data_IF_754107768214
#
_entry.id   IF_754107768214
#
_cell.length_a   1.000
_cell.length_b   1.000
_cell.length_c   1.000
_cell.angle_alpha   90.00
_cell.angle_beta   90.00
_cell.angle_gamma   90.00
#
_symmetry.space_group_name_H-M   'P 1'
#
loop_
_entity.id
_entity.type
_entity.pdbx_description
1 polymer ?
#
# COMPACT_ATOMS: atom_id res chain seq x y z
N UNK A 1 -1.61 -20.30 17.56
CA UNK A 1 -2.45 -19.58 16.42
C UNK A 1 -2.86 -18.58 17.00
N UNK A 2 -3.02 -16.93 16.28
CA UNK A 2 -3.56 -16.10 16.56
C UNK A 2 -5.14 -16.34 15.80
N UNK A 3 -6.31 -16.55 16.54
CA UNK A 3 -7.61 -16.66 15.98
C UNK A 3 -8.16 -14.54 15.39
N UNK A 4 -8.74 -14.80 14.83
CA UNK A 4 -8.99 -13.68 13.99
C UNK A 4 -10.70 -13.65 14.13
N UNK A 5 -11.18 -13.02 15.12
CA UNK A 5 -12.75 -13.09 15.15
C UNK A 5 -13.19 -11.69 14.38
N UNK A 6 -14.77 -12.22 13.37
CA UNK A 6 -15.30 -11.59 12.77
C UNK A 6 -15.76 -10.55 12.89
N UNK A 7 -16.07 -10.25 14.19
CA UNK A 7 -16.59 -8.96 15.37
C UNK A 7 -15.29 -8.33 15.13
N UNK A 8 -14.51 -8.62 15.15
CA UNK A 8 -13.18 -7.36 15.43
C UNK A 8 -12.92 -6.76 14.23
N UNK A 9 -13.50 -7.01 12.54
CA UNK A 9 -13.31 -6.44 10.93
C UNK A 9 -14.07 -5.72 11.03
N UNK A 10 -14.04 -4.90 10.17
CA UNK A 10 -14.96 -3.36 10.35
C UNK A 10 -15.98 -3.91 9.24
N UNK A 11 -17.27 -3.44 9.15
CA UNK A 11 -18.95 -3.55 8.41
C UNK A 11 -18.59 -4.21 7.08
N UNK A 12 -17.97 -3.29 6.42
CA UNK A 12 -17.30 -3.80 5.11
C UNK A 12 -16.54 -5.11 4.67
N UNK A 13 -16.06 -5.03 6.00
CA UNK A 13 -14.97 -6.52 5.40
C UNK A 13 -15.62 -7.52 6.03
N UNK A 14 -16.87 -7.84 7.56
CA UNK A 14 -18.05 -8.72 7.55
C UNK A 14 -18.69 -8.74 6.44
N UNK A 15 -19.05 -7.87 5.58
CA UNK A 15 -19.89 -7.75 4.40
C UNK A 15 -18.90 -9.05 3.75
N UNK A 16 -17.82 -8.64 3.03
CA UNK A 16 -17.37 -9.66 2.37
C UNK A 16 -16.99 -10.93 2.54
N UNK A 17 -16.35 -10.93 3.49
CA UNK A 17 -16.10 -12.40 4.28
C UNK A 17 -17.71 -13.20 4.14
N UNK A 18 -18.90 -12.59 4.49
CA UNK A 18 -20.07 -12.81 4.59
C UNK A 18 -20.43 -13.46 3.04
N UNK A 19 -19.95 -13.06 2.27
CA UNK A 19 -19.99 -13.12 0.19
C UNK A 19 -19.11 -14.56 -0.10
N UNK A 20 -18.01 -14.47 0.86
CA UNK A 20 -16.56 -15.28 0.56
C UNK A 20 -17.51 -16.92 1.49
N UNK A 21 -18.13 -16.50 2.20
CA UNK A 21 -18.62 -17.83 2.70
C UNK A 21 -19.96 -18.03 2.13
N UNK A 22 -20.07 -17.62 1.23
CA UNK A 22 -21.67 -17.96 0.59
C UNK A 22 -23.18 -17.52 0.94
N UNK A 23 -22.85 -16.99 2.32
CA UNK A 23 -24.02 -15.43 2.86
C UNK A 23 -24.48 -14.95 1.41
N UNK A 24 -25.76 -15.26 1.02
CA UNK A 24 -26.94 -14.46 0.26
C UNK A 24 -27.53 -13.20 1.21
N UNK A 25 -26.43 -12.46 1.49
CA UNK A 25 -27.78 -11.03 2.05
C UNK A 25 -28.71 -10.90 1.13
N UNK A 26 -30.15 -10.75 1.22
CA UNK A 26 -31.71 -10.74 0.75
C UNK A 26 -31.44 -9.30 -0.09
N UNK A 27 -30.20 -8.24 -0.14
CA UNK A 27 -30.63 -6.89 -0.94
C UNK A 27 -29.16 -7.07 -1.60
N UNK A 28 -28.11 -7.48 -1.85
CA UNK A 28 -27.21 -7.96 -2.79
C UNK A 28 -27.68 -8.24 -4.16
N UNK A 29 -27.50 -7.62 -5.34
CA UNK A 29 -27.63 -7.95 -6.82
C UNK A 29 -27.43 -9.36 -6.68
N UNK A 30 -28.03 -10.10 -7.43
CA UNK A 30 -28.31 -11.65 -7.54
C UNK A 30 -26.71 -11.84 -8.17
N UNK A 31 -26.28 -10.96 -9.04
CA UNK A 31 -24.73 -10.92 -9.44
C UNK A 31 -23.60 -10.90 -8.64
N UNK A 32 -23.43 -10.22 -7.49
CA UNK A 32 -22.29 -10.05 -6.65
C UNK A 32 -22.58 -11.57 -5.97
N UNK A 33 -23.71 -12.26 -5.55
CA UNK A 33 -23.33 -13.69 -4.92
C UNK A 33 -22.95 -14.59 -6.07
N UNK A 34 -23.43 -14.79 -6.78
CA UNK A 34 -22.91 -15.51 -8.30
C UNK A 34 -21.94 -15.56 -8.31
N UNK A 35 -20.96 -13.81 -8.79
CA UNK A 35 -19.80 -13.86 -9.07
C UNK A 35 -18.69 -14.27 -7.97
N UNK A 36 -18.98 -14.09 -6.74
CA UNK A 36 -18.52 -14.44 -5.06
C UNK A 36 -18.26 -15.75 -4.87
N UNK A 37 -19.11 -16.58 -5.42
CA UNK A 37 -19.64 -18.07 -5.74
C UNK A 37 -18.42 -18.64 -6.99
N UNK A 38 -18.58 -17.87 -7.81
CA UNK A 38 -17.15 -18.16 -8.92
C UNK A 38 -15.99 -18.30 -8.33
N UNK A 39 -15.50 -16.85 -7.43
CA UNK A 39 -14.16 -16.53 -6.82
C UNK A 39 -13.71 -18.32 -5.82
N UNK A 40 -14.88 -18.00 -5.18
CA UNK A 40 -14.63 -19.35 -4.26
C UNK A 40 -14.16 -20.61 -5.48
N UNK A 41 -14.89 -20.86 -6.14
CA UNK A 41 -14.68 -22.42 -6.74
C UNK A 41 -13.50 -21.93 -7.57
N UNK A 42 -13.22 -21.00 -7.84
CA UNK A 42 -11.52 -21.00 -8.82
C UNK A 42 -10.72 -21.02 -7.33
N UNK A 43 -10.75 -20.76 -6.39
CA UNK A 43 -9.84 -20.09 -5.25
C UNK A 43 -9.75 -21.99 -4.59
N UNK A 44 -11.09 -21.98 -4.63
CA UNK A 44 -10.67 -23.57 -3.72
C UNK A 44 -9.95 -24.52 -4.99
N UNK A 45 -9.83 -24.39 -6.22
CA UNK A 45 -8.81 -25.14 -7.26
C UNK A 45 -7.56 -24.94 -6.71
N UNK A 46 -7.44 -24.28 -5.93
CA UNK A 46 -5.46 -23.68 -5.30
C UNK A 46 -5.78 -23.59 -3.86
N UNK A 47 -6.52 -24.20 -3.55
CA UNK A 47 -6.47 -25.02 -1.62
C UNK A 47 -7.17 -23.41 -0.85
N UNK A 48 -7.94 -23.11 -1.13
CA UNK A 48 -8.58 -21.97 -0.80
C UNK A 48 -10.28 -22.59 0.09
N UNK A 49 -10.27 -22.66 1.35
CA UNK A 49 -11.37 -22.99 2.30
C UNK A 49 -11.92 -22.09 3.19
N UNK A 50 -13.31 -21.67 3.07
CA UNK A 50 -14.15 -20.93 3.37
C UNK A 50 -14.32 -21.64 4.89
N UNK A 51 -14.52 -20.99 5.96
CA UNK A 51 -15.32 -21.50 6.89
C UNK A 51 -16.72 -21.30 7.10
N UNK A 52 -17.41 -21.90 7.74
CA UNK A 52 -18.79 -22.30 7.79
C UNK A 52 -19.40 -20.93 7.78
N UNK A 53 -20.35 -20.45 7.13
CA UNK A 53 -21.56 -19.14 7.42
C UNK A 53 -21.56 -18.41 8.98
N UNK A 54 -21.61 -19.06 9.85
CA UNK A 54 -22.00 -19.27 11.31
C UNK A 54 -20.65 -18.93 12.13
N UNK A 55 -19.35 -19.48 11.24
CA UNK A 55 -17.99 -19.17 12.45
C UNK A 55 -17.99 -18.07 12.66
N UNK A 56 -17.89 -17.70 13.87
CA UNK A 56 -17.33 -16.47 14.47
C UNK A 56 -15.88 -15.95 14.31
N UNK A 57 -15.15 -17.04 13.74
CA UNK A 57 -14.05 -16.79 13.68
C UNK A 57 -13.80 -17.06 11.97
N UNK A 58 -12.70 -16.14 11.27
CA UNK A 58 -12.14 -15.77 9.99
C UNK A 58 -10.63 -16.84 9.59
N UNK A 59 -10.71 -17.49 8.80
CA UNK A 59 -9.51 -18.18 8.45
C UNK A 59 -8.74 -17.20 7.83
N UNK A 60 -7.29 -18.03 7.97
CA UNK A 60 -6.26 -17.04 7.46
C UNK A 60 -6.25 -16.96 6.26
N UNK A 61 -6.44 -18.06 5.42
CA UNK A 61 -7.12 -17.62 3.80
C UNK A 61 -8.49 -16.46 3.15
N UNK A 62 -9.41 -16.62 3.97
CA UNK A 62 -9.97 -15.56 4.30
C UNK A 62 -9.83 -13.96 3.98
N UNK A 63 -8.35 -13.98 5.20
CA UNK A 63 -8.53 -12.66 5.82
C UNK A 63 -7.23 -12.18 4.07
N UNK A 64 -6.30 -13.49 3.80
CA UNK A 64 -5.89 -13.08 2.67
C UNK A 64 -6.71 -12.53 1.26
N UNK A 65 -7.36 -13.38 1.05
CA UNK A 65 -8.21 -13.19 -0.31
C UNK A 65 -9.05 -12.31 -0.48
N UNK A 66 -9.45 -11.51 1.29
CA UNK A 66 -9.89 -10.23 1.54
C UNK A 66 -8.75 -8.84 1.58
N UNK A 67 -7.90 -9.11 1.55
CA UNK A 67 -6.51 -8.22 1.16
C UNK A 67 -6.51 -8.51 0.07
N UNK A 68 -6.60 -9.14 -0.72
CA UNK A 68 -6.08 -9.44 -2.25
C UNK A 68 -7.14 -8.45 -2.95
N UNK A 69 -8.82 -8.84 -2.50
CA UNK A 69 -9.64 -7.86 -3.02
C UNK A 69 -9.58 -6.40 -2.96
N UNK A 70 -8.94 -6.13 -1.76
CA UNK A 70 -8.70 -4.49 -1.25
C UNK A 70 -7.66 -3.86 -1.72
N UNK A 71 -6.53 -5.08 -2.38
CA UNK A 71 -5.33 -4.32 -3.01
C UNK A 71 -5.61 -4.22 -4.89
N UNK A 72 -6.66 -5.07 -4.74
CA UNK A 72 -7.17 -5.07 -6.23
C UNK A 72 -8.16 -4.04 -6.71
N UNK A 73 -8.40 -3.28 -5.80
CA UNK A 73 -9.31 -1.95 -5.57
C UNK A 73 -8.65 -0.87 -5.97
N UNK A 74 -7.24 -0.88 -6.22
CA UNK A 74 -6.21 0.21 -6.05
C UNK A 74 -5.80 0.78 -8.14
N UNK A 75 -5.51 1.52 -8.02
CA UNK A 75 -5.34 2.05 -9.61
C UNK A 75 -4.20 1.42 -10.28
N UNK A 76 -2.94 1.02 -9.44
CA UNK A 76 -1.85 0.44 -9.76
C UNK A 76 -1.78 -1.29 -8.96
N UNK A 77 -2.31 -2.21 -8.90
CA UNK A 77 -3.13 -3.70 -8.35
C UNK A 77 -1.45 -4.15 -8.31
N UNK A 78 -0.62 -3.67 -9.44
CA UNK A 78 0.44 -4.66 -10.01
C UNK A 78 1.48 -4.67 -9.08
N UNK A 79 1.46 -3.53 -8.48
CA UNK A 79 2.66 -2.50 -7.29
C UNK A 79 2.27 -3.51 -5.93
N UNK A 80 1.37 -3.57 -5.68
CA UNK A 80 0.82 -3.72 -4.48
C UNK A 80 1.10 -5.41 -4.21
N UNK A 81 0.23 -6.45 -4.90
CA UNK A 81 0.64 -7.58 -4.92
C UNK A 81 0.89 -8.16 -7.03
N UNK A 82 1.12 -9.64 -6.50
CA UNK A 82 0.81 -10.80 -7.81
C UNK A 82 -0.48 -11.24 -7.25
N UNK A 83 -1.11 -11.80 -7.95
CA UNK A 83 -2.01 -12.78 -7.54
C UNK A 83 -1.98 -13.98 -9.14
N UNK A 84 -1.82 -15.19 -8.82
CA UNK A 84 -1.82 -16.08 -9.87
C UNK A 84 -2.76 -16.12 -10.66
N UNK A 85 -2.47 -16.29 -12.05
CA UNK A 85 -3.65 -16.33 -13.13
C UNK A 85 -4.96 -16.78 -12.93
N UNK A 86 -5.05 -18.20 -12.30
CA UNK A 86 -6.41 -18.98 -11.94
C UNK A 86 -7.26 -18.55 -11.45
N UNK A 87 -6.72 -17.43 -10.38
CA UNK A 87 -8.22 -16.48 -9.72
C UNK A 87 -7.61 -15.35 -9.89
N UNK A 88 -6.72 -14.53 -10.49
CA UNK A 88 -6.75 -13.00 -10.82
C UNK A 88 -7.88 -12.63 -11.66
N UNK A 89 -8.58 -13.04 -12.89
CA UNK A 89 -9.45 -12.31 -13.18
C UNK A 89 -10.61 -12.43 -12.84
N UNK A 90 -10.97 -13.19 -11.86
CA UNK A 90 -12.37 -13.44 -11.58
C UNK A 90 -12.41 -12.41 -10.07
N UNK A 91 -11.38 -12.45 -9.29
CA UNK A 91 -10.61 -11.74 -7.90
C UNK A 91 -10.90 -10.39 -8.38
N UNK A 92 -10.00 -9.59 -9.68
CA UNK A 92 -10.41 -8.70 -9.78
C UNK A 92 -11.78 -8.20 -10.62
N UNK A 93 -12.65 -9.12 -10.91
CA UNK A 93 -13.96 -8.69 -11.55
C UNK A 93 -14.57 -8.48 -10.02
N UNK A 94 -14.38 -9.26 -8.95
CA UNK A 94 -15.02 -9.24 -7.63
C UNK A 94 -14.70 -7.59 -6.97
N UNK A 95 -13.32 -7.20 -7.29
CA UNK A 95 -12.73 -5.96 -6.51
C UNK A 95 -13.52 -4.64 -7.11
N UNK A 96 -13.13 -5.21 -8.67
CA UNK A 96 -14.30 -3.83 -9.31
C UNK A 96 -15.70 -3.82 -9.39
N UNK A 97 -16.77 -4.94 -8.77
CA UNK A 97 -18.17 -5.10 -8.62
C UNK A 97 -18.29 -4.61 -7.39
N UNK A 98 -17.34 -4.49 -6.48
CA UNK A 98 -17.52 -4.26 -4.94
C UNK A 98 -17.50 -2.43 -4.82
N UNK A 99 -16.22 -1.94 -5.89
CA UNK A 99 -16.40 -0.83 -6.26
C UNK A 99 -17.30 -0.02 -6.89
N UNK A 100 -18.05 -0.44 -7.57
CA UNK A 100 -19.26 0.11 -8.68
C UNK A 100 -20.39 0.21 -7.45
N UNK A 101 -20.19 -0.69 -5.96
CA UNK A 101 -21.31 -1.04 -4.94
C UNK A 101 -20.84 -0.06 -4.40
N UNK A 102 -19.88 0.89 -4.38
CA UNK A 102 -19.40 1.65 -3.22
C UNK A 102 -18.94 1.15 -2.06
N UNK A 103 -18.69 -0.07 -2.23
CA UNK A 103 -18.15 -0.84 -0.87
C UNK A 103 -16.45 -1.18 -1.06
N UNK A 104 -15.60 0.09 -0.62
CA UNK A 104 -14.70 0.14 -0.49
C UNK A 104 -13.84 -0.47 0.51
N UNK A 105 -12.82 -1.60 0.53
CA UNK A 105 -12.13 -2.12 1.89
C UNK A 105 -10.71 -1.14 2.01
N UNK A 106 -10.78 -1.11 3.21
CA UNK A 106 -9.58 -0.19 3.60
C UNK A 106 -7.91 -0.48 3.08
N UNK A 107 -6.86 0.11 3.25
CA UNK A 107 -5.70 -0.14 3.17
C UNK A 107 -5.28 -0.90 4.08
N UNK A 108 -5.53 -0.94 5.90
CA UNK A 108 -5.25 -1.55 6.38
C UNK A 108 -5.25 -4.02 6.44
N UNK A 109 -6.55 -3.21 5.43
CA UNK A 109 -6.69 -4.71 5.10
C UNK A 109 -5.42 -5.63 4.11
N UNK A 110 -4.94 -4.31 3.35
CA UNK A 110 -3.69 -5.22 2.41
C UNK A 110 -2.58 -5.07 3.41
N UNK A 111 -2.51 -3.92 4.41
CA UNK A 111 -1.07 -4.53 5.43
C UNK A 111 -1.14 -5.20 6.34
N UNK A 112 -2.64 -6.26 6.23
CA UNK A 112 -2.58 -7.47 7.03
C UNK A 112 -1.76 -8.90 6.08
N UNK A 113 -1.62 -8.78 5.02
CA UNK A 113 -1.41 -9.31 3.79
C UNK A 113 0.47 -9.94 4.56
N UNK A 114 0.83 -9.11 5.30
CA UNK A 114 2.75 -9.29 5.73
C UNK A 114 2.50 -9.93 6.78
N UNK A 115 1.46 -10.08 8.08
CA UNK A 115 1.32 -10.74 8.91
C UNK A 115 0.62 -12.54 8.29
N UNK A 116 0.76 -12.89 7.40
CA UNK A 116 -0.11 -13.72 6.78
C UNK A 116 1.03 -14.49 5.32
N UNK A 117 2.27 -14.50 5.51
CA UNK A 117 3.12 -15.07 4.39
C UNK A 117 2.52 -16.73 4.24
N UNK A 118 2.56 -17.39 5.25
CA UNK A 118 1.58 -18.67 4.39
C UNK A 118 0.90 -18.89 3.70
N UNK A 119 -0.27 -18.37 4.36
CA UNK A 119 -2.12 -18.13 3.32
C UNK A 119 -1.39 -17.44 2.29
N UNK A 120 -0.84 -16.47 1.93
CA UNK A 120 -0.28 -15.82 0.75
C UNK A 120 0.27 -17.21 -0.07
N UNK A 121 1.36 -17.79 0.40
CA UNK A 121 2.23 -18.67 -0.21
C UNK A 121 1.24 -19.81 -1.00
N UNK A 122 -0.56 -20.50 0.34
CA UNK A 122 -0.89 -21.36 -0.16
C UNK A 122 -1.68 -20.84 -1.25
N UNK A 123 -1.95 -19.40 -1.46
CA UNK A 123 -2.92 -19.51 -2.55
C UNK A 123 -2.46 -18.44 -3.62
N UNK A 124 -0.71 -18.61 -3.73
CA UNK A 124 -0.21 -18.49 -4.73
C UNK A 124 -0.62 -17.04 -5.20
N UNK A 125 -0.52 -16.16 -3.89
CA UNK A 125 -0.76 -14.31 -4.08
C UNK A 125 0.61 -14.65 -3.71
N UNK A 126 1.47 -13.37 -3.83
CA UNK A 126 2.84 -12.80 -3.53
C UNK A 126 2.71 -11.63 -3.33
N UNK A 127 2.56 -10.61 -1.72
CA UNK A 127 2.38 -9.26 -1.48
C UNK A 127 4.34 -8.86 -1.93
N UNK A 128 3.59 -8.45 -3.38
CA UNK A 128 4.68 -7.36 -3.29
C UNK A 128 5.46 -6.74 -2.35
N UNK A 129 6.38 -6.28 -1.47
CA UNK A 129 6.92 -5.87 -0.43
C UNK A 129 7.12 -4.46 -0.57
N UNK A 130 5.32 -3.71 -0.07
CA UNK A 130 5.81 -2.68 -0.52
C UNK A 130 6.48 -1.91 0.87
N UNK A 131 8.28 -2.12 0.21
CA UNK A 131 9.07 -1.81 0.40
C UNK A 131 8.70 -0.30 -0.35
N UNK A 132 8.40 0.76 0.49
CA UNK A 132 7.92 2.24 -0.04
C UNK A 132 9.30 2.68 -1.38
N UNK A 133 9.77 1.70 -2.26
CA UNK A 133 10.61 1.83 -3.25
C UNK A 133 9.52 1.79 -4.08
N UNK A 134 9.11 3.41 -3.81
CA UNK A 134 8.50 3.46 -5.28
C UNK A 134 9.92 3.38 -5.88
N UNK A 135 9.87 3.27 -7.04
CA UNK A 135 10.89 3.83 -8.51
C UNK A 135 11.13 5.17 -8.76
N UNK A 136 11.90 5.56 -7.46
CA UNK A 136 12.67 6.90 -7.48
C UNK A 136 13.09 6.66 -9.09
N UNK A 137 12.26 6.80 -9.88
CA UNK A 137 12.74 7.49 -11.31
C UNK A 137 13.73 8.68 -10.75
N UNK A 138 14.29 8.37 -11.02
CA UNK A 138 15.84 9.47 -10.35
C UNK A 138 15.04 10.38 -11.17
N UNK A 139 14.48 11.54 -10.87
CA UNK A 139 14.24 12.69 -11.71
C UNK A 139 15.49 13.55 -10.92
N UNK A 140 16.04 14.04 -11.79
CA UNK A 140 17.23 15.04 -11.10
C UNK A 140 16.30 15.94 -10.63
N UNK A 141 16.76 16.18 -8.87
CA UNK A 141 15.96 17.60 -8.42
C UNK A 141 16.08 18.40 -9.60
N UNK A 142 14.83 19.40 -9.98
CA UNK A 142 14.63 20.53 -10.65
C UNK A 142 15.29 21.40 -9.55
N UNK A 143 16.34 21.96 -10.44
CA UNK A 143 16.76 23.30 -9.32
C UNK A 143 16.02 24.21 -8.68
N UNK A 144 16.08 25.00 -7.76
CA UNK A 144 15.49 26.24 -6.98
C UNK A 144 15.20 26.66 -8.17
N UNK A 145 14.07 27.55 -8.12
CA UNK A 145 13.99 28.89 -8.38
C UNK A 145 14.95 30.01 -7.90
N UNK A 146 15.14 30.77 -8.95
CA UNK A 146 16.49 31.73 -8.53
C UNK A 146 15.93 32.96 -7.83
N UNK A 147 16.72 33.53 -7.01
CA UNK A 147 16.67 34.06 -5.70
C UNK A 147 15.75 33.46 -4.61
N UNK A 148 15.04 32.20 -4.76
CA UNK A 148 14.55 31.87 -3.49
C UNK A 148 15.63 31.52 -1.75
N UNK A 149 14.58 31.01 -0.69
CA UNK A 149 14.84 30.38 -0.24
C UNK A 149 16.00 29.10 -0.43
N UNK A 150 15.12 28.06 -1.36
CA UNK A 150 16.08 26.99 -1.38
C UNK A 150 17.28 27.25 -1.56
N UNK A 151 17.88 28.20 -2.89
CA UNK A 151 18.57 28.28 -3.72
C UNK A 151 19.67 29.11 -2.96
N UNK A 152 19.26 29.75 -1.62
CA UNK A 152 20.35 30.43 -0.66
C UNK A 152 20.99 28.86 0.34
N UNK A 153 19.91 28.38 0.44
CA UNK A 153 20.14 26.94 1.78
C UNK A 153 20.94 26.25 0.87
N UNK A 154 20.73 26.15 -0.68
CA UNK A 154 21.63 24.87 -1.78
C UNK A 154 22.70 25.76 -1.58
N UNK A 155 23.44 26.86 -2.20
CA UNK A 155 24.59 27.48 -2.18
C UNK A 155 25.44 27.41 -0.49
N UNK A 156 24.84 27.90 -0.09
CA UNK A 156 25.18 27.47 2.20
C UNK A 156 25.36 26.04 1.80
N UNK A 157 25.03 24.98 2.16
CA UNK A 157 25.26 23.93 1.53
C UNK A 157 26.65 23.66 0.93
N UNK A 158 26.66 23.99 -0.53
CA UNK A 158 27.91 23.83 -1.44
C UNK A 158 29.00 24.21 -0.54
N UNK A 159 29.01 25.80 0.15
CA UNK A 159 30.22 26.47 -0.25
C UNK A 159 31.24 25.86 1.14
N UNK A 160 29.89 25.12 2.48
CA UNK A 160 30.89 24.49 3.61
C UNK A 160 30.93 23.40 3.31
N UNK A 161 29.90 22.34 2.70
CA UNK A 161 30.46 21.03 2.22
C UNK A 161 29.15 20.30 3.10
N UNK A 162 29.46 20.58 4.07
CA UNK A 162 28.52 19.95 5.38
C UNK A 162 27.96 21.32 6.34
N UNK A 163 26.68 21.22 6.56
CA UNK A 163 26.22 22.14 7.31
C UNK A 163 25.07 21.39 8.49
N UNK A 164 24.88 21.68 9.70
CA UNK A 164 24.29 21.90 10.19
C UNK A 164 22.51 22.53 10.37
N UNK A 165 21.80 21.33 10.78
CA UNK A 165 20.31 22.68 10.99
C UNK A 165 20.69 23.97 11.68
N UNK A 166 21.34 23.74 13.00
CA UNK A 166 21.73 24.99 13.81
C UNK A 166 22.17 26.39 12.54
N UNK A 167 23.17 25.92 11.84
CA UNK A 167 23.97 26.99 10.78
C UNK A 167 23.04 27.65 9.81
N UNK A 168 21.76 26.47 9.46
CA UNK A 168 20.78 26.60 8.33
C UNK A 168 19.94 27.82 9.22
N UNK A 169 19.42 27.54 10.37
CA UNK A 169 18.17 28.22 10.89
C UNK A 169 19.17 29.54 11.62
N UNK A 170 20.59 29.80 11.96
CA UNK A 170 21.24 30.68 12.14
C UNK A 170 21.33 31.90 10.75
N UNK A 171 21.44 31.05 9.45
CA UNK A 171 21.35 31.80 8.57
C UNK A 171 19.54 31.87 7.81
N UNK A 172 18.85 32.47 8.43
CA UNK A 172 17.32 32.17 8.54
C UNK A 172 16.48 31.51 7.63
N UNK A 173 16.92 30.21 6.83
CA UNK A 173 17.09 28.94 6.59
C UNK A 173 15.91 27.93 7.59
N UNK A 174 14.47 27.87 7.83
CA UNK A 174 13.60 27.43 8.39
C UNK A 174 13.66 25.78 8.68
N UNK A 175 13.31 25.23 9.30
CA UNK A 175 13.45 23.69 9.71
C UNK A 175 12.40 23.29 8.56
N UNK A 176 11.44 23.92 7.94
CA UNK A 176 10.29 22.94 7.05
C UNK A 176 11.15 23.34 5.84
N UNK A 177 12.14 24.38 5.24
CA UNK A 177 12.42 24.73 3.97
C UNK A 177 13.50 23.66 4.23
N UNK A 178 14.27 23.00 4.94
CA UNK A 178 15.12 21.95 5.03
C UNK A 178 14.66 20.54 4.85
N UNK A 179 13.62 20.34 5.53
CA UNK A 179 12.56 19.35 5.84
C UNK A 179 12.00 18.89 3.70
N UNK A 180 12.20 19.94 3.35
CA UNK A 180 11.26 19.87 2.02
C UNK A 180 12.39 20.01 1.10
N UNK A 181 13.38 20.30 1.38
CA UNK A 181 14.97 20.07 0.05
C UNK A 181 15.56 19.06 0.36
N UNK A 182 15.31 18.30 1.51
CA UNK A 182 15.50 17.09 1.96
C UNK A 182 14.57 16.01 1.10
N UNK A 183 13.35 16.12 1.53
CA UNK A 183 12.43 15.15 0.73
C UNK A 183 12.10 15.35 -1.02
N UNK A 184 13.17 16.54 -1.39
CA UNK A 184 12.76 16.88 -2.89
C UNK A 184 14.49 16.16 -3.38
N UNK A 185 15.09 15.38 -2.42
CA UNK A 185 16.22 15.09 -2.97
C UNK A 185 17.48 16.00 -3.55
N UNK A 186 17.57 17.49 -2.95
CA UNK A 186 18.30 18.16 -3.08
C UNK A 186 19.52 18.29 -2.10
N UNK A 187 18.98 17.62 -0.68
CA UNK A 187 19.90 17.77 0.60
C UNK A 187 20.24 16.33 0.31
N UNK A 188 21.09 15.64 1.12
CA UNK A 188 21.52 14.74 1.76
C UNK A 188 21.75 14.64 3.04
N UNK A 189 21.22 13.73 3.95
CA UNK A 189 21.04 13.90 5.61
C UNK A 189 23.14 13.03 5.77
N UNK A 190 24.31 13.41 6.05
CA UNK A 190 25.18 12.85 6.50
C UNK A 190 25.41 12.65 7.86
N UNK A 191 24.51 12.86 9.04
CA UNK A 191 24.07 12.92 10.13
C UNK A 191 22.77 13.27 11.48
N UNK A 192 23.04 12.95 12.39
CA UNK A 192 21.75 13.97 13.35
C UNK A 192 22.49 15.41 12.49
N UNK A 193 21.13 15.86 12.29
CA UNK A 193 20.88 17.17 12.16
C UNK A 193 22.01 17.83 10.94
N UNK A 194 23.38 17.33 9.88
CA UNK A 194 23.84 17.40 9.22
C UNK A 194 23.64 17.05 8.10
N UNK A 195 23.73 18.11 6.78
CA UNK A 195 23.12 17.84 5.62
C UNK A 195 24.13 18.21 4.50
N UNK A 196 24.30 17.50 3.43
CA UNK A 196 25.18 18.15 2.36
C UNK A 196 24.36 18.28 0.86
N UNK A 197 24.78 18.88 0.10
CA UNK A 197 24.19 19.10 -1.27
C UNK A 197 24.07 17.95 -1.75
N UNK A 198 23.14 17.59 -2.68
CA UNK A 198 23.18 16.08 -3.34
C UNK A 198 24.13 15.99 -4.70
N UNK A 199 24.89 14.85 -4.95
CA UNK A 199 25.85 14.96 -6.25
C UNK A 199 25.21 15.47 -7.39
N UNK A 200 23.64 15.43 -7.41
CA UNK A 200 23.15 15.41 -8.72
C UNK A 200 22.92 16.68 -8.86
N UNK A 201 23.09 17.96 -7.98
CA UNK A 201 22.65 19.10 -7.87
C UNK A 201 24.11 19.72 -7.70
N UNK A 202 25.06 18.84 -7.91
CA UNK A 202 26.54 19.55 -8.28
C UNK A 202 27.27 19.91 -9.63
N UNK A 203 26.27 19.05 -10.50
CA UNK A 203 26.34 19.33 -11.97
C UNK A 203 25.62 20.03 -12.98
N UNK A 204 24.97 21.19 -12.30
CA UNK A 204 24.07 21.99 -12.54
C UNK A 204 25.13 23.46 -12.72
#
# INVERSE_FOLDING_TARGET
MRVFRVARLAARERHVIGLLRGADPTAVSSDMHTLFRRLCVAASAIGYRAAAIDCACTTRQELCLLGCLAALQRDNPDVLLRVADPIRPITLLCARRLQAEGIHLSHATISRLSGLPDACAELAISPVPTTFQQPKLVRRPLPPAPGSVQERALDLVRTYGVTSSRELAASGISRQVVSLMFKRGLLVRVGTGNYRAAAETVRG
#
